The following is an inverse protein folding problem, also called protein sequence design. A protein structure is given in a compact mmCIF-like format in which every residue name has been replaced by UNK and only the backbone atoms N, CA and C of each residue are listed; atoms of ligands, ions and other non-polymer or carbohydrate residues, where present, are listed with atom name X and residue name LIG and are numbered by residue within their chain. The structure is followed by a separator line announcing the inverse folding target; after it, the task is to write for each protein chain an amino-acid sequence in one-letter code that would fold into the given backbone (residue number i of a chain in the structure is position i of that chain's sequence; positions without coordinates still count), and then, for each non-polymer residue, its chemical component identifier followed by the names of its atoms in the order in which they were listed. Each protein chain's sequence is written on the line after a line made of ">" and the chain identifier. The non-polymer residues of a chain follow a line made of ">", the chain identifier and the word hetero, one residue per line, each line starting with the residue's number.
data_IF_573607580935
#
_entry.id   IF_573607580935
#
_cell.length_a   1.000
_cell.length_b   1.000
_cell.length_c   1.000
_cell.angle_alpha   90.00
_cell.angle_beta   90.00
_cell.angle_gamma   90.00
#
_symmetry.space_group_name_H-M   'P 1'
#
loop_
_entity.id
_entity.type
_entity.pdbx_description
1 polymer ?
#
# COMPACT_ATOMS: atom_id res chain seq x y z
N UNK A 1 1.42 3.03 10.21
CA UNK A 1 1.13 1.84 11.01
C UNK A 1 -0.03 1.26 10.62
N UNK A 2 -0.21 0.14 9.82
CA UNK A 2 -0.95 -1.30 9.80
C UNK A 2 -2.20 -0.49 10.10
N UNK A 3 -3.69 -0.92 9.64
CA UNK A 3 -4.61 -1.53 10.32
C UNK A 3 -5.82 -1.65 9.61
N UNK A 4 -7.05 -1.77 9.87
CA UNK A 4 -8.32 -2.61 9.29
C UNK A 4 -8.33 -3.90 8.30
N UNK A 5 -8.87 -4.04 7.73
CA UNK A 5 -9.39 -5.70 6.86
C UNK A 5 -7.82 -6.04 6.35
N UNK A 6 -6.48 -5.40 6.10
CA UNK A 6 -5.31 -5.57 5.36
C UNK A 6 -4.51 -6.28 6.46
N UNK A 7 -4.87 -5.91 8.12
CA UNK A 7 -4.09 -6.56 9.04
C UNK A 7 -4.88 -8.07 9.30
N UNK A 8 -5.68 -8.81 9.14
CA UNK A 8 -6.68 -9.86 9.59
C UNK A 8 -5.54 -10.88 8.62
N UNK A 9 -4.95 -10.40 7.38
CA UNK A 9 -4.73 -11.49 6.27
C UNK A 9 -3.07 -11.64 7.34
N UNK A 10 -2.15 -10.94 8.06
CA UNK A 10 -1.48 -11.16 9.19
C UNK A 10 -1.76 -11.85 9.77
N UNK A 11 -3.01 -11.49 10.52
CA UNK A 11 -3.55 -12.79 11.73
C UNK A 11 -3.70 -14.08 11.45
N UNK A 12 -4.57 -14.18 10.32
CA UNK A 12 -5.29 -15.34 9.72
C UNK A 12 -4.68 -16.10 8.48
N UNK A 13 -3.52 -15.24 8.30
CA UNK A 13 -3.03 -16.25 6.73
C UNK A 13 -3.80 -16.23 5.41
N UNK A 14 -5.28 -15.64 5.79
CA UNK A 14 -6.23 -15.66 4.53
C UNK A 14 -6.58 -14.35 4.45
N UNK A 15 -6.76 -13.72 3.02
CA UNK A 15 -7.77 -12.31 3.18
C UNK A 15 -9.12 -12.47 3.67
N UNK A 16 -9.47 -11.99 4.43
CA UNK A 16 -10.98 -11.94 5.37
C UNK A 16 -12.14 -11.58 4.31
N UNK A 17 -11.65 -10.57 3.67
CA UNK A 17 -12.87 -10.57 2.14
C UNK A 17 -11.52 -9.53 1.56
N UNK A 18 -11.52 -9.81 -0.30
CA UNK A 18 -11.73 -8.86 -1.10
C UNK A 18 -11.32 -7.38 -0.61
N UNK A 19 -10.07 -6.68 -0.13
CA UNK A 19 -10.30 -5.60 0.00
C UNK A 19 -8.88 -5.01 -0.88
N UNK A 20 -9.20 -3.59 -1.52
CA UNK A 20 -8.25 -3.06 -2.62
C UNK A 20 -7.90 -1.63 -1.73
N UNK A 21 -8.24 -1.70 -0.41
CA UNK A 21 -7.80 -0.12 -0.26
C UNK A 21 -6.64 -1.16 1.19
N UNK A 22 -5.49 -0.29 1.45
CA UNK A 22 -4.71 -0.32 2.51
C UNK A 22 -5.63 1.21 3.99
N UNK A 23 -5.26 0.44 4.89
CA UNK A 23 -6.11 1.36 6.26
C UNK A 23 -4.69 1.58 7.14
N UNK A 24 -4.20 3.28 7.02
CA UNK A 24 -2.77 2.74 8.05
C UNK A 24 -3.37 4.42 8.87
N UNK A 25 -2.80 4.00 9.97
CA UNK A 25 -2.55 5.11 11.31
C UNK A 25 -1.43 5.83 11.09
N UNK A 26 -1.53 7.33 10.79
CA UNK A 26 -0.37 8.64 10.81
C UNK A 26 0.01 9.28 12.04
N UNK A 27 0.79 9.12 12.36
CA UNK A 27 1.31 10.02 13.42
C UNK A 27 2.29 11.93 13.28
N UNK A 28 1.95 11.91 11.97
CA UNK A 28 2.10 13.21 11.44
C UNK A 28 1.30 14.24 11.23
N UNK A 29 1.41 15.71 10.77
CA UNK A 29 0.40 16.32 10.41
C UNK A 29 -0.61 15.68 9.67
N UNK A 30 -2.03 15.71 10.05
CA UNK A 30 -3.31 15.47 9.85
C UNK A 30 -3.53 15.96 8.15
N UNK A 31 -2.96 17.28 7.84
CA UNK A 31 -3.15 18.02 6.82
C UNK A 31 -3.21 17.04 5.00
N UNK A 32 -3.76 17.63 4.73
CA UNK A 32 -3.96 16.63 3.22
C UNK A 32 -2.76 17.74 2.56
N UNK A 33 -2.21 18.45 2.27
CA UNK A 33 -0.93 18.96 2.16
C UNK A 33 0.62 18.15 2.77
N UNK A 34 0.88 17.84 3.84
CA UNK A 34 1.31 17.22 4.64
C UNK A 34 1.27 15.73 3.94
N UNK A 35 0.38 15.09 3.92
CA UNK A 35 -0.23 13.76 3.47
C UNK A 35 0.34 13.70 1.81
N UNK A 36 -0.08 14.67 1.27
CA UNK A 36 0.37 14.60 -0.65
C UNK A 36 2.08 14.71 -0.28
N UNK A 37 2.63 15.55 0.47
CA UNK A 37 4.08 15.61 -0.06
C UNK A 37 4.82 14.67 0.65
N UNK A 38 4.27 13.58 1.93
CA UNK A 38 4.76 12.40 2.07
C UNK A 38 4.47 11.07 1.00
N UNK A 39 3.40 11.21 0.80
CA UNK A 39 3.13 9.68 -0.68
C UNK A 39 4.09 10.58 -1.98
N UNK A 40 3.95 11.94 -2.32
CA UNK A 40 4.85 12.17 -3.57
C UNK A 40 6.17 11.97 -3.18
N UNK A 41 6.90 11.89 -2.06
CA UNK A 41 7.90 11.39 -1.98
C UNK A 41 8.57 9.79 -1.75
N UNK A 42 7.22 9.52 -1.29
CA UNK A 42 7.33 7.89 -1.51
C UNK A 42 7.33 7.49 -3.08
N UNK A 43 6.27 7.32 -3.60
CA UNK A 43 5.76 7.25 -4.90
C UNK A 43 6.83 7.78 -5.90
N UNK A 44 7.56 8.57 -5.46
CA UNK A 44 8.91 9.12 -6.02
C UNK A 44 10.25 8.45 -5.78
N UNK A 45 10.24 7.90 -4.65
CA UNK A 45 11.80 6.64 -4.31
C UNK A 45 12.42 5.70 -5.48
N UNK A 46 13.34 5.99 -5.27
CA UNK A 46 13.91 5.32 -6.31
C UNK A 46 14.65 4.67 -5.75
N UNK A 47 13.97 3.11 -6.21
CA UNK A 47 13.79 1.80 -5.96
C UNK A 47 14.75 0.50 -6.85
N UNK A 48 15.08 -0.85 -6.74
CA UNK A 48 15.51 -1.45 -7.77
C UNK A 48 14.47 -1.76 -8.41
N UNK A 49 14.63 -1.71 -9.51
CA UNK A 49 12.90 -2.22 -10.76
C UNK A 49 12.16 -3.40 -10.28
N UNK A 50 11.36 -3.72 -9.84
CA UNK A 50 10.48 -4.79 -9.40
C UNK A 50 9.85 -5.10 -10.59
N UNK A 51 9.46 -4.05 -11.50
CA UNK A 51 8.34 -4.18 -12.38
C UNK A 51 7.32 -3.39 -11.60
N UNK A 52 7.44 -2.58 -10.69
CA UNK A 52 5.65 -1.40 -9.91
C UNK A 52 6.28 0.20 -10.76
N UNK A 53 5.30 0.20 -11.22
CA UNK A 53 5.57 2.16 -11.55
C UNK A 53 4.25 2.82 -11.17
N UNK A 54 4.64 4.12 -10.47
CA UNK A 54 3.65 4.56 -9.88
C UNK A 54 3.34 5.71 -10.62
N UNK A 55 1.69 6.31 -11.33
CA UNK A 55 1.79 7.86 -11.73
C UNK A 55 1.53 8.38 -10.69
N UNK A 56 2.49 9.35 -10.52
CA UNK A 56 2.54 10.79 -9.44
C UNK A 56 1.46 11.63 -10.19
N UNK A 57 0.87 11.54 -11.38
CA UNK A 57 -0.14 12.47 -12.03
C UNK A 57 -1.37 12.03 -11.61
N UNK A 58 -1.68 10.57 -11.05
CA UNK A 58 -3.10 9.93 -10.76
C UNK A 58 -3.12 10.51 -9.39
N UNK A 59 -2.44 11.06 -8.75
CA UNK A 59 -2.39 11.01 -6.94
C UNK A 59 -3.47 11.96 -6.85
N UNK A 60 -4.41 11.82 -5.99
CA UNK A 60 -5.38 12.35 -5.34
C UNK A 60 -5.77 12.05 -4.21
N UNK A 61 -5.72 13.47 -3.26
CA UNK A 61 -6.29 13.38 -2.03
C UNK A 61 -7.29 14.08 -1.45
N UNK A 62 -8.22 13.61 -0.75
CA UNK A 62 -9.58 13.83 -0.08
C UNK A 62 -9.70 13.63 1.55
N UNK A 63 -10.32 14.90 1.72
CA UNK A 63 -10.99 14.75 3.42
C UNK A 63 -11.45 13.48 3.61
N UNK A 64 -11.54 12.42 4.75
CA UNK A 64 -12.37 11.43 4.96
C UNK A 64 -13.41 12.26 5.66
N UNK A 65 -14.85 12.26 5.49
CA UNK A 65 -15.42 13.06 6.37
C UNK A 65 -16.30 12.16 7.28
N UNK A 66 -15.73 11.84 8.45
CA UNK A 66 -16.40 11.52 9.20
C UNK A 66 -16.90 13.06 10.57
N UNK A 67 -17.52 12.67 11.42
CA UNK A 67 -18.11 13.06 12.35
C UNK A 67 -17.06 13.85 13.33
N UNK A 68 -15.94 14.04 13.26
CA UNK A 68 -14.49 14.19 14.01
C UNK A 68 -13.90 15.10 13.45
N UNK A 69 -13.51 16.03 14.17
CA UNK A 69 -12.51 17.82 14.60
C UNK A 69 -11.09 17.52 13.48
N UNK A 70 -10.62 15.91 13.25
CA UNK A 70 -9.05 15.73 12.38
C UNK A 70 -10.01 14.35 11.65
N UNK A 71 -10.90 14.53 10.28
CA UNK A 71 -11.09 13.22 9.87
C UNK A 71 -9.87 13.09 9.08
N UNK A 72 -9.74 11.82 8.51
CA UNK A 72 -8.50 11.04 8.10
C UNK A 72 -8.63 11.32 6.81
N UNK A 73 -7.54 11.08 5.99
CA UNK A 73 -6.68 11.66 4.42
C UNK A 73 -7.13 10.35 3.53
N UNK A 74 -7.87 10.15 2.73
CA UNK A 74 -8.01 8.97 1.72
C UNK A 74 -6.80 9.89 0.64
N UNK A 75 -6.19 8.55 0.26
CA UNK A 75 -4.84 8.86 -1.13
C UNK A 75 -5.29 8.18 -2.30
N UNK A 76 -5.61 8.18 -3.62
CA UNK A 76 -5.66 7.61 -4.35
C UNK A 76 -4.54 7.65 -5.59
N UNK A 77 -4.28 6.64 -5.93
CA UNK A 77 -3.22 6.71 -7.51
C UNK A 77 -3.36 5.46 -8.10
N UNK A 78 -2.45 5.02 -9.33
CA UNK A 78 -2.34 4.32 -9.93
C UNK A 78 -1.27 4.18 -10.31
N UNK A 79 -0.56 2.51 -9.89
CA UNK A 79 0.17 1.53 -9.77
C UNK A 79 -0.29 1.17 -11.46
N UNK A 80 0.71 0.61 -11.88
CA UNK A 80 1.25 -0.21 -13.09
C UNK A 80 2.03 -1.55 -12.92
N UNK A 81 1.70 -2.62 -13.20
CA UNK A 81 2.77 -3.53 -13.45
C UNK A 81 2.54 -4.65 -14.44
N UNK A 82 3.77 -4.48 -15.54
CA UNK A 82 3.26 -4.39 -16.85
C UNK A 82 2.69 -3.61 -17.14
N UNK A 83 1.40 -4.55 -18.07
CA UNK A 83 0.67 -4.31 -18.56
C UNK A 83 -1.14 -4.15 -17.90
N UNK A 84 -0.56 -4.11 -16.81
CA UNK A 84 -1.75 -4.04 -15.75
C UNK A 84 -1.66 -2.83 -14.99
N UNK A 85 -3.15 -2.26 -15.07
CA UNK A 85 -3.30 -0.95 -14.44
C UNK A 85 -3.67 -1.02 -12.88
N UNK A 86 -3.53 -0.80 -11.77
CA UNK A 86 -4.10 -0.98 -10.46
C UNK A 86 -4.30 0.21 -9.83
N UNK A 87 -5.83 0.58 -9.71
CA UNK A 87 -5.77 1.52 -9.04
C UNK A 87 -6.12 1.48 -7.64
N UNK A 88 -5.19 2.17 -6.46
CA UNK A 88 -4.61 1.64 -5.26
C UNK A 88 -5.49 2.94 -4.37
N UNK A 89 -5.76 2.77 -3.04
CA UNK A 89 -6.47 3.27 -1.79
C UNK A 89 -6.02 3.21 -0.72
N UNK A 90 -5.15 4.49 -0.07
CA UNK A 90 -4.87 4.34 1.41
C UNK A 90 -5.89 5.19 2.10
N UNK A 91 -6.66 4.98 3.36
CA UNK A 91 -6.91 5.88 3.81
C UNK A 91 -6.11 6.11 5.18
N UNK A 92 -5.76 6.98 5.47
CA UNK A 92 -5.21 7.71 6.93
C UNK A 92 -5.67 8.16 7.92
N UNK A 93 -5.91 7.74 9.48
CA UNK A 93 -6.82 8.08 9.96
C UNK A 93 -4.97 8.45 11.17
N UNK A 94 -5.44 9.37 12.06
CA UNK A 94 -5.00 9.89 13.41
C UNK A 94 -5.21 9.92 14.16
N UNK A 95 -6.17 9.37 15.08
CA UNK A 95 -6.99 9.28 16.37
C UNK A 95 -7.03 7.85 16.82
N UNK A 96 -7.05 6.96 16.15
CA UNK A 96 -7.77 5.83 16.69
C UNK A 96 -6.16 5.39 17.89
N UNK A 97 -7.27 4.66 19.28
CA UNK A 97 -6.46 3.93 20.08
C UNK A 97 -6.00 2.83 19.66
N UNK A 98 -4.54 2.33 19.88
CA UNK A 98 -3.58 0.73 19.68
C UNK A 98 -3.96 0.35 20.81
N UNK A 99 -4.74 -0.94 20.69
CA UNK A 99 -4.71 -1.94 21.34
C UNK A 99 -4.50 -3.64 21.00
N UNK A 100 -3.86 -4.41 21.00
CA UNK A 100 -2.58 -4.18 21.91
C UNK A 100 -1.27 -3.31 21.09
N UNK A 101 -0.32 -3.22 21.65
CA UNK A 101 0.64 -2.38 21.25
C UNK A 101 1.19 -3.28 19.97
N UNK A 102 1.43 -1.91 19.45
CA UNK A 102 2.12 -2.22 17.79
C UNK A 102 3.20 -3.27 18.16
N UNK A 103 3.53 -3.82 16.65
CA UNK A 103 4.75 -4.66 16.72
C UNK A 103 5.02 -4.25 15.19
N UNK A 104 6.87 -4.74 15.16
CA UNK A 104 7.00 -4.84 13.62
C UNK A 104 7.11 -5.94 13.23
N UNK A 105 6.48 -6.03 11.78
CA UNK A 105 5.91 -7.67 11.22
C UNK A 105 6.59 -7.01 9.62
N UNK A 106 6.90 -8.55 9.28
CA UNK A 106 7.05 -8.66 7.79
C UNK A 106 5.56 -9.12 7.02
N UNK A 107 5.50 -7.87 6.05
CA UNK A 107 3.83 -8.52 5.70
C UNK A 107 4.35 -9.38 4.07
N UNK A 108 3.43 -9.90 3.90
CA UNK A 108 3.36 -10.98 3.00
C UNK A 108 4.05 -10.65 1.38
N UNK A 109 4.12 -11.12 0.31
CA UNK A 109 3.92 -10.29 -0.93
C UNK A 109 2.94 -10.56 -1.25
N UNK A 110 2.18 -10.03 -2.30
CA UNK A 110 1.34 -10.20 -3.15
C UNK A 110 1.54 -11.40 -4.09
N UNK A 111 2.38 -11.65 -4.73
CA UNK A 111 2.66 -13.39 -5.26
C UNK A 111 3.83 -14.00 -4.16
N UNK A 112 3.89 -15.43 -4.15
CA UNK A 112 5.22 -15.91 -3.81
C UNK A 112 6.44 -15.74 -4.43
N UNK A 113 7.61 -15.76 -3.96
CA UNK A 113 8.84 -15.41 -4.31
C UNK A 113 8.95 -17.03 -4.94
N UNK A 114 9.00 -16.40 -6.57
CA UNK A 114 9.42 -17.29 -7.86
C UNK A 114 10.88 -17.81 -6.94
N UNK A 115 11.29 -19.19 -6.68
CA UNK A 115 12.60 -19.59 -6.62
C UNK A 115 13.62 -18.83 -7.77
N UNK A 116 14.64 -18.24 -7.49
CA UNK A 116 15.58 -17.89 -8.82
C UNK A 116 16.28 -18.60 -9.40
N UNK A 117 16.69 -20.16 -8.92
CA UNK A 117 16.70 -20.65 -9.94
C UNK A 117 15.43 -21.40 -10.77
N UNK A 118 14.27 -21.02 -10.83
CA UNK A 118 13.35 -21.65 -11.90
C UNK A 118 13.71 -20.76 -13.02
N UNK A 119 13.81 -19.43 -13.09
CA UNK A 119 13.78 -18.34 -13.91
C UNK A 119 15.13 -18.88 -15.21
N UNK A 120 15.96 -19.83 -14.95
CA UNK A 120 17.24 -20.17 -15.97
C UNK A 120 16.74 -21.10 -16.92
N UNK A 121 16.00 -22.20 -16.80
CA UNK A 121 15.56 -23.23 -17.31
C UNK A 121 14.67 -23.17 -18.17
N UNK A 122 14.27 -22.02 -18.87
CA UNK A 122 12.69 -21.77 -19.89
C UNK A 122 14.01 -21.39 -21.02
N UNK A 123 15.16 -21.31 -21.40
CA UNK A 123 15.55 -21.40 -22.62
C UNK A 123 15.99 -21.76 -23.57
N UNK A 124 16.06 -23.16 -23.02
CA UNK A 124 17.03 -24.35 -23.99
C UNK A 124 15.86 -25.04 -24.55
N UNK A 125 15.09 -24.91 -25.46
CA UNK A 125 14.19 -25.30 -26.14
C UNK A 125 14.00 -24.53 -27.49
N UNK A 126 14.77 -23.85 -28.34
CA UNK A 126 14.17 -23.60 -29.90
C UNK A 126 15.99 -23.64 -30.56
N UNK A 127 16.65 -24.41 -30.60
CA UNK A 127 17.42 -25.01 -31.74
C UNK A 127 17.80 -26.30 -31.92
#
# INVERSE_FOLDING_TARGET
>A
MLKGATLFTLWTGKPHRATRKIDLLGFCDPGVDHVRAVFTEVLAFDVADDGVCYDLGSLVLDLIREDQEYGGVRVEFVARITNAQVRLQVDVGFEDAITPEASVVEFPPLAPRLCENCLQEGDSMMA
#
